data_IF_836926946503
#
_entry.id   IF_836926946503
#
_cell.length_a   1.000
_cell.length_b   1.000
_cell.length_c   1.000
_cell.angle_alpha   90.00
_cell.angle_beta   90.00
_cell.angle_gamma   90.00
#
_symmetry.space_group_name_H-M   'P 1'
#
loop_
_entity.id
_entity.type
_entity.pdbx_description
1 polymer ?
#
# COMPACT_ATOMS: atom_id res chain seq x y z
N UNK A 1 -6.45 3.11 -9.63
CA UNK A 1 -5.55 2.50 -9.73
C UNK A 1 -5.61 0.80 -10.43
N UNK A 2 -6.02 0.39 -9.78
CA UNK A 2 -5.83 -1.61 -10.09
C UNK A 2 -6.21 -1.66 -11.40
N UNK A 3 -7.10 -0.91 -12.48
CA UNK A 3 -7.65 -0.96 -13.50
C UNK A 3 -7.02 -0.05 -14.43
N UNK A 4 -6.32 0.77 -14.02
CA UNK A 4 -5.35 1.73 -15.01
C UNK A 4 -3.87 0.87 -15.44
N UNK A 5 -3.50 -0.20 -14.03
CA UNK A 5 -2.06 -1.30 -14.52
C UNK A 5 -3.05 -2.25 -14.98
N UNK A 6 -3.97 -2.71 -15.02
CA UNK A 6 -3.93 -3.92 -15.65
C UNK A 6 -4.41 -3.42 -17.15
N UNK A 7 -4.88 -2.02 -17.30
CA UNK A 7 -4.84 -1.40 -18.84
C UNK A 7 -3.25 -1.54 -19.45
N UNK A 8 -2.56 -0.90 -18.41
CA UNK A 8 -1.25 -0.93 -19.15
C UNK A 8 -0.55 -2.49 -19.29
N UNK A 9 -0.53 -3.29 -18.49
CA UNK A 9 -0.58 -4.59 -18.87
C UNK A 9 -0.82 -5.24 -19.84
N UNK A 10 -2.13 -4.82 -19.96
CA UNK A 10 -3.14 -5.90 -21.59
C UNK A 10 -2.08 -5.25 -22.48
N UNK A 11 -2.22 -3.99 -22.51
CA UNK A 11 -1.39 -2.53 -23.97
C UNK A 11 -0.52 -3.42 -24.30
N UNK A 12 0.98 -3.65 -23.29
CA UNK A 12 2.79 -4.41 -23.54
C UNK A 12 1.80 -5.77 -23.30
N UNK A 13 1.35 -6.76 -22.97
CA UNK A 13 1.16 -7.82 -23.57
C UNK A 13 0.84 -8.16 -24.99
N UNK A 14 0.13 -7.12 -25.73
CA UNK A 14 -0.51 -7.20 -26.64
C UNK A 14 0.18 -6.78 -28.14
N UNK A 15 2.04 -6.11 -27.33
CA UNK A 15 2.90 -5.87 -28.44
C UNK A 15 3.38 -7.42 -28.37
N UNK A 16 3.73 -7.58 -30.26
CA UNK A 16 3.97 -9.02 -30.93
C UNK A 16 5.33 -8.78 -30.52
N UNK A 17 6.27 -9.48 -30.41
CA UNK A 17 8.18 -9.51 -30.26
C UNK A 17 7.85 -10.82 -30.84
N UNK A 18 9.49 -10.87 -32.05
CA UNK A 18 9.66 -12.09 -32.47
C UNK A 18 10.90 -12.06 -32.68
N UNK A 19 11.68 -12.72 -31.67
CA UNK A 19 13.26 -12.97 -31.58
C UNK A 19 14.05 -13.82 -32.37
N UNK A 20 13.38 -14.38 -33.23
CA UNK A 20 14.09 -15.04 -34.13
C UNK A 20 13.98 -14.77 -35.51
N UNK A 21 13.23 -13.33 -35.57
CA UNK A 21 13.04 -12.61 -36.83
C UNK A 21 14.02 -12.22 -37.39
N UNK A 22 15.01 -12.19 -38.12
CA UNK A 22 16.12 -11.41 -38.29
C UNK A 22 15.90 -10.73 -40.11
N UNK A 23 16.84 -9.98 -40.73
CA UNK A 23 16.92 -9.81 -41.90
C UNK A 23 16.70 -10.56 -42.81
N UNK A 24 17.67 -11.39 -42.97
CA UNK A 24 17.65 -12.37 -44.19
C UNK A 24 16.55 -13.34 -44.00
N UNK A 25 15.71 -13.55 -42.65
CA UNK A 25 14.50 -13.97 -42.88
C UNK A 25 13.03 -13.79 -43.74
N UNK A 26 13.30 -12.12 -43.40
CA UNK A 26 12.16 -10.64 -44.17
C UNK A 26 12.50 -10.97 -45.40
N UNK A 27 13.71 -11.22 -45.89
CA UNK A 27 14.06 -10.92 -46.87
C UNK A 27 13.66 -12.21 -48.41
N UNK A 28 13.47 -13.46 -47.72
CA UNK A 28 13.71 -14.42 -47.70
C UNK A 28 12.17 -15.39 -47.89
N UNK A 29 11.43 -14.88 -47.21
CA UNK A 29 9.77 -15.06 -47.05
C UNK A 29 8.90 -13.93 -46.99
N UNK A 30 7.87 -13.58 -47.56
CA UNK A 30 6.97 -12.47 -47.20
C UNK A 30 6.56 -12.79 -45.48
N UNK A 31 5.94 -13.67 -45.22
CA UNK A 31 5.93 -14.12 -43.51
C UNK A 31 6.99 -15.03 -42.85
N UNK A 32 6.82 -14.60 -41.61
CA UNK A 32 7.60 -14.63 -40.98
C UNK A 32 7.22 -16.75 -40.19
N UNK A 33 7.79 -17.22 -40.41
CA UNK A 33 7.56 -18.66 -40.54
C UNK A 33 7.67 -19.18 -39.06
N UNK A 34 8.90 -18.10 -37.82
CA UNK A 34 8.58 -18.50 -36.56
C UNK A 34 7.04 -17.99 -35.57
N UNK A 35 6.83 -16.70 -36.26
CA UNK A 35 5.49 -16.12 -35.55
C UNK A 35 4.37 -16.03 -36.03
N UNK A 36 4.49 -16.35 -37.51
CA UNK A 36 3.43 -16.00 -38.43
C UNK A 36 3.23 -14.29 -38.86
N UNK A 37 4.50 -13.35 -38.83
CA UNK A 37 4.35 -11.70 -38.60
C UNK A 37 3.93 -11.89 -40.00
N UNK A 38 3.13 -10.90 -40.63
CA UNK A 38 2.70 -10.67 -41.66
C UNK A 38 2.59 -8.99 -41.86
N UNK A 39 3.52 -8.55 -42.80
CA UNK A 39 3.44 -7.10 -42.93
C UNK A 39 2.31 -5.91 -43.22
N UNK A 40 1.78 -6.94 -44.20
CA UNK A 40 1.05 -6.41 -45.48
C UNK A 40 -0.47 -6.39 -44.54
N UNK A 41 -0.44 -7.31 -43.23
CA UNK A 41 -1.83 -7.18 -42.57
C UNK A 41 -1.67 -6.65 -41.27
N UNK A 42 -0.46 -5.68 -40.80
CA UNK A 42 -0.07 -5.24 -39.65
C UNK A 42 -1.21 -3.85 -39.92
N UNK A 43 -1.86 -3.03 -40.11
CA UNK A 43 -2.10 -1.27 -39.57
C UNK A 43 -0.98 -0.98 -38.70
N UNK A 44 0.35 -0.41 -39.40
CA UNK A 44 1.57 0.50 -38.78
C UNK A 44 0.41 2.12 -38.61
N UNK A 45 -0.15 1.95 -37.67
CA UNK A 45 -0.28 3.32 -37.00
C UNK A 45 1.02 4.31 -36.11
N UNK A 46 1.93 3.32 -35.63
CA UNK A 46 3.01 4.19 -34.96
C UNK A 46 4.27 3.17 -34.87
N UNK A 47 5.29 3.88 -34.94
CA UNK A 47 6.37 2.82 -35.02
C UNK A 47 6.63 2.43 -33.50
N UNK A 48 7.29 0.52 -33.51
CA UNK A 48 7.25 0.05 -32.56
C UNK A 48 8.27 0.75 -31.16
N UNK A 49 9.44 1.91 -31.44
CA UNK A 49 10.18 2.86 -30.61
C UNK A 49 9.24 3.78 -30.19
N UNK A 50 7.85 4.45 -30.82
CA UNK A 50 7.53 5.23 -30.51
C UNK A 50 6.12 4.43 -29.47
N UNK A 51 5.32 3.73 -29.58
CA UNK A 51 4.67 2.94 -28.69
C UNK A 51 5.51 2.26 -27.58
N UNK A 52 6.57 1.79 -27.61
CA UNK A 52 7.27 1.92 -26.33
C UNK A 52 7.81 2.90 -25.60
N UNK A 53 8.25 4.11 -26.26
CA UNK A 53 8.14 5.50 -25.44
C UNK A 53 7.29 5.80 -24.80
N UNK A 54 5.99 5.55 -25.41
CA UNK A 54 4.51 5.68 -24.74
C UNK A 54 4.41 5.23 -23.46
N UNK A 55 4.84 3.79 -23.63
CA UNK A 55 4.58 2.93 -22.68
C UNK A 55 5.26 3.69 -21.53
N UNK A 56 6.74 3.53 -21.50
CA UNK A 56 7.77 4.19 -20.66
C UNK A 56 7.43 5.67 -19.72
N UNK A 57 6.78 6.82 -20.57
CA UNK A 57 6.25 7.49 -20.25
C UNK A 57 5.13 7.86 -19.06
N UNK A 58 4.00 6.83 -19.58
CA UNK A 58 2.72 6.33 -18.98
C UNK A 58 3.02 5.68 -17.84
N UNK A 59 3.96 4.84 -17.36
CA UNK A 59 4.30 4.28 -16.35
C UNK A 59 5.18 5.24 -15.51
N UNK A 60 5.96 6.26 -16.07
CA UNK A 60 6.36 7.03 -14.94
C UNK A 60 5.43 8.13 -14.68
N UNK A 61 4.57 8.25 -15.50
CA UNK A 61 3.44 9.17 -14.94
C UNK A 61 2.39 8.30 -13.87
N UNK A 62 2.30 7.35 -13.94
CA UNK A 62 1.12 6.24 -13.24
C UNK A 62 2.47 6.37 -11.90
N UNK A 63 3.76 5.87 -11.77
CA UNK A 63 4.57 6.27 -10.45
C UNK A 63 4.27 7.13 -10.08
N UNK A 64 4.45 8.66 -10.89
CA UNK A 64 4.29 10.01 -10.08
C UNK A 64 2.75 10.13 -9.39
N UNK A 65 1.66 9.97 -10.02
CA UNK A 65 0.19 10.47 -9.94
C UNK A 65 0.18 9.26 -8.22
N UNK A 66 0.67 8.30 -8.58
CA UNK A 66 0.17 7.34 -7.09
C UNK A 66 1.38 7.87 -6.14
N UNK A 67 2.22 8.41 -6.14
CA UNK A 67 3.46 9.09 -5.04
C UNK A 67 2.59 10.08 -5.14
N UNK A 68 2.00 11.01 -5.49
CA UNK A 68 1.78 12.54 -5.03
C UNK A 68 0.40 11.64 -4.20
N UNK A 69 -0.38 10.96 -4.60
CA UNK A 69 -1.80 10.82 -4.16
C UNK A 69 -1.40 10.22 -2.53
N UNK A 70 -0.52 8.97 -2.64
CA UNK A 70 0.12 9.14 -1.05
C UNK A 70 0.62 9.87 -0.23
N UNK A 71 1.55 10.83 -0.62
CA UNK A 71 1.92 12.14 -0.15
C UNK A 71 0.69 12.97 0.27
N UNK A 72 -0.33 13.05 -0.56
CA UNK A 72 -1.81 13.84 -0.41
C UNK A 72 -1.82 13.25 1.06
N UNK A 73 -2.46 12.04 1.24
CA UNK A 73 -3.39 11.72 1.98
C UNK A 73 -2.64 11.50 3.21
N UNK A 74 -0.88 11.25 3.31
CA UNK A 74 -0.20 11.05 4.09
C UNK A 74 -0.03 12.34 5.05
N UNK A 75 -0.03 13.89 4.71
CA UNK A 75 0.26 15.18 4.84
C UNK A 75 -1.35 15.64 5.16
N UNK A 76 -2.45 14.69 5.37
CA UNK A 76 -3.81 15.19 5.80
C UNK A 76 -3.66 15.74 7.51
N UNK A 77 -4.28 16.90 7.92
CA UNK A 77 -3.70 16.82 9.23
C UNK A 77 -4.14 16.17 10.03
N UNK A 78 -5.50 15.52 9.83
CA UNK A 78 -6.04 13.99 10.65
C UNK A 78 -5.18 12.75 10.53
N UNK A 79 -4.61 12.67 9.29
CA UNK A 79 -3.75 11.50 9.13
C UNK A 79 -2.05 11.57 10.15
N UNK A 80 -1.89 12.91 10.22
CA UNK A 80 -0.86 13.18 11.09
C UNK A 80 -0.60 13.04 12.25
N UNK A 81 -2.12 13.43 12.85
CA UNK A 81 -1.95 12.95 14.13
C UNK A 81 -2.69 11.51 14.73
N UNK A 82 -2.85 11.11 13.65
CA UNK A 82 -2.96 9.59 13.77
C UNK A 82 -1.42 8.93 13.70
N UNK A 83 -0.20 9.27 13.04
CA UNK A 83 1.02 9.14 12.24
C UNK A 83 1.49 8.47 13.83
N UNK A 84 0.88 9.60 14.80
CA UNK A 84 1.71 9.20 16.57
C UNK A 84 1.20 7.69 17.14
N UNK A 85 0.23 7.00 16.94
CA UNK A 85 -0.44 6.26 17.30
C UNK A 85 0.69 4.67 16.37
N UNK A 86 1.08 5.39 15.20
CA UNK A 86 1.99 4.01 14.82
C UNK A 86 2.92 3.40 15.61
N UNK A 87 3.30 2.50 15.38
CA UNK A 87 4.61 1.72 16.55
C UNK A 87 6.29 2.54 15.28
N UNK A 88 6.94 2.67 16.40
CA UNK A 88 8.26 3.08 16.15
C UNK A 88 8.31 2.94 14.78
N UNK A 89 8.91 1.91 14.58
CA UNK A 89 9.47 1.11 12.89
C UNK A 89 9.10 1.88 12.15
N UNK A 90 7.38 1.53 11.68
CA UNK A 90 6.46 1.75 11.08
C UNK A 90 6.56 3.33 10.78
N UNK A 91 6.48 4.21 11.77
CA UNK A 91 6.37 5.67 12.13
C UNK A 91 7.64 6.11 10.78
N UNK A 92 9.02 6.13 11.18
CA UNK A 92 10.45 6.46 10.74
C UNK A 92 10.22 6.31 9.57
N UNK A 93 9.39 4.72 8.66
CA UNK A 93 9.31 4.91 7.39
C UNK A 93 8.22 5.74 6.57
N UNK A 94 7.69 5.85 7.28
CA UNK A 94 6.29 7.16 6.92
C UNK A 94 6.79 8.37 6.90
N UNK A 95 7.71 8.89 8.06
CA UNK A 95 8.30 10.37 8.05
C UNK A 95 9.43 10.26 7.13
N UNK A 96 10.21 9.24 6.65
CA UNK A 96 11.42 8.84 5.62
C UNK A 96 10.74 9.53 4.36
N UNK A 97 9.71 9.06 4.27
CA UNK A 97 8.60 8.68 2.71
C UNK A 97 8.18 10.44 2.06
N UNK A 98 7.62 10.80 3.76
CA UNK A 98 7.44 12.20 3.64
C UNK A 98 8.38 13.27 3.86
N UNK A 99 9.21 12.96 3.72
CA UNK A 99 10.84 13.69 4.14
C UNK A 99 11.09 13.79 2.62
N UNK A 100 11.48 12.37 2.15
CA UNK A 100 12.43 12.43 0.61
C UNK A 100 11.06 12.55 -0.61
N UNK A 101 10.24 12.07 -0.24
CA UNK A 101 9.19 12.49 -1.36
C UNK A 101 9.27 11.40 -2.47
N UNK A 102 9.73 10.46 -1.78
CA UNK A 102 10.38 9.45 -3.12
C UNK A 102 10.08 8.17 -2.05
N UNK A 103 9.86 7.00 -3.25
CA UNK A 103 9.56 6.23 -2.79
C UNK A 103 11.12 5.27 -2.63
N UNK A 104 10.62 4.22 -0.88
CA UNK A 104 11.76 3.37 -1.20
C UNK A 104 11.89 2.30 -2.34
N UNK A 105 13.19 2.18 -2.26
CA UNK A 105 13.94 1.59 -3.28
C UNK A 105 14.98 0.60 -2.49
N UNK A 106 14.89 -0.95 -2.28
CA UNK A 106 13.83 -1.25 -3.23
C UNK A 106 12.40 -0.86 -1.90
N UNK A 107 11.15 -1.04 -2.94
CA UNK A 107 9.86 -0.99 -2.05
C UNK A 107 9.47 -2.60 -1.43
N UNK A 108 9.79 -2.04 0.21
CA UNK A 108 9.44 -3.02 0.40
C UNK A 108 7.99 -3.19 1.26
N UNK A 109 7.65 -4.62 1.64
CA UNK A 109 6.15 -5.26 2.22
C UNK A 109 5.69 -4.55 3.42
N UNK A 110 7.27 -3.98 4.37
CA UNK A 110 7.01 -3.33 5.54
C UNK A 110 6.05 -1.85 5.56
N UNK A 111 7.14 -1.09 4.40
CA UNK A 111 6.90 0.06 3.91
C UNK A 111 4.53 0.10 3.52
N UNK A 112 4.84 -0.87 2.68
CA UNK A 112 3.30 -0.82 2.26
C UNK A 112 2.69 -1.43 3.00
N UNK A 113 2.45 -2.15 4.29
CA UNK A 113 2.28 -2.19 5.72
C UNK A 113 2.04 -1.11 6.46
N UNK A 114 3.25 -0.25 6.62
CA UNK A 114 3.40 1.35 7.28
C UNK A 114 1.65 1.89 6.93
N UNK A 115 2.27 2.54 5.66
CA UNK A 115 1.45 3.30 4.74
C UNK A 115 -0.08 2.70 4.64
N UNK A 116 -0.62 1.45 4.52
CA UNK A 116 -1.60 0.98 5.09
C UNK A 116 -2.54 1.26 6.53
N UNK A 117 -1.73 0.98 7.58
CA UNK A 117 -1.64 1.12 8.63
C UNK A 117 -2.04 2.78 9.12
N UNK A 118 -1.37 3.09 9.06
CA UNK A 118 -1.37 5.38 8.49
C UNK A 118 -2.82 5.88 8.11
N UNK A 119 -3.25 4.89 7.05
CA UNK A 119 -4.41 5.05 6.37
C UNK A 119 -5.46 4.28 7.10
N UNK A 120 -5.35 3.62 8.09
CA UNK A 120 -6.65 2.96 8.14
C UNK A 120 -7.42 3.26 8.73
N UNK A 121 -7.03 4.74 9.53
CA UNK A 121 -8.07 5.61 10.37
C UNK A 121 -7.61 4.84 11.96
N UNK A 122 -6.58 4.72 12.90
CA UNK A 122 -6.81 4.46 13.92
C UNK A 122 -7.34 5.33 14.90
N UNK A 123 -7.62 4.12 16.01
CA UNK A 123 -8.51 5.13 17.11
C UNK A 123 -7.53 5.18 18.40
N UNK A 124 -7.28 6.31 18.64
CA UNK A 124 -6.78 6.33 20.29
C UNK A 124 -7.81 5.69 21.42
N UNK A 125 -7.28 5.21 22.19
CA UNK A 125 -7.59 4.68 23.43
C UNK A 125 -6.42 4.80 24.30
N UNK A 126 -7.23 5.92 25.32
CA UNK A 126 -6.62 6.06 26.52
C UNK A 126 -6.70 5.03 28.09
N UNK A 127 -6.06 5.14 28.36
CA UNK A 127 -6.12 4.10 29.72
C UNK A 127 -5.60 4.57 30.73
N UNK A 128 -6.12 5.11 31.75
CA UNK A 128 -6.00 5.73 33.10
C UNK A 128 -5.52 4.80 33.93
N UNK A 129 -5.00 5.25 34.47
CA UNK A 129 -4.17 3.97 36.03
C UNK A 129 -5.58 4.42 37.07
N UNK A 130 -5.63 5.61 36.83
CA UNK A 130 -6.77 5.62 38.37
C UNK A 130 -8.75 4.79 38.19
N UNK A 131 -9.27 4.63 36.73
CA UNK A 131 -9.76 4.10 36.12
C UNK A 131 -9.64 2.23 36.42
N UNK A 132 -8.15 1.89 35.84
CA UNK A 132 -7.74 0.73 35.72
C UNK A 132 -7.75 0.28 37.18
N UNK A 133 -7.29 1.13 38.73
CA UNK A 133 -7.70 1.06 39.86
C UNK A 133 -8.73 0.71 40.36
N UNK A 134 -9.79 1.77 39.87
CA UNK A 134 -11.26 1.63 40.08
C UNK A 134 -12.06 0.39 39.82
N UNK A 135 -11.64 0.09 38.36
CA UNK A 135 -12.49 -1.21 38.04
C UNK A 135 -11.56 -2.50 38.87
N UNK A 136 -10.88 -2.62 39.21
CA UNK A 136 -10.07 -3.51 39.98
C UNK A 136 -11.20 -3.64 41.84
N UNK A 137 -10.94 -2.19 41.86
CA UNK A 137 -11.65 -2.25 43.31
C UNK A 137 -13.43 -2.56 43.64
N UNK A 138 -13.96 -2.38 41.98
CA UNK A 138 -15.38 -2.15 42.18
C UNK A 138 -15.85 -4.22 42.95
N UNK A 139 -15.04 -4.98 42.46
CA UNK A 139 -14.92 -6.27 42.60
C UNK A 139 -14.80 -6.53 44.16
N UNK A 140 -14.15 -5.74 44.90
CA UNK A 140 -13.45 -5.85 46.21
C UNK A 140 -12.29 -6.73 46.18
N UNK A 141 -11.55 -6.47 47.61
CA UNK A 141 -10.25 -6.78 47.69
C UNK A 141 -10.75 -7.69 49.03
N UNK A 142 -9.10 -8.74 49.28
CA UNK A 142 -8.58 -9.07 47.94
C UNK A 142 -9.10 -9.88 46.93
N UNK A 143 -8.41 -10.30 46.14
CA UNK A 143 -9.30 -10.80 45.05
C UNK A 143 -7.85 -11.77 44.55
N UNK A 144 -8.47 -12.71 43.58
CA UNK A 144 -8.10 -13.68 43.39
C UNK A 144 -7.42 -13.36 41.80
N UNK A 145 -6.14 -14.19 41.18
CA UNK A 145 -5.66 -13.82 39.92
C UNK A 145 -6.49 -14.12 38.69
N UNK A 146 -7.20 -14.78 38.84
CA UNK A 146 -8.82 -14.92 37.97
C UNK A 146 -9.88 -13.92 37.60
N UNK A 147 -9.80 -13.50 38.90
CA UNK A 147 -10.64 -11.80 38.96
C UNK A 147 -10.07 -10.96 38.70
N UNK A 148 -8.57 -10.50 39.06
CA UNK A 148 -8.32 -9.85 38.63
C UNK A 148 -7.95 -9.56 36.69
N UNK A 149 -7.96 -10.74 36.04
CA UNK A 149 -7.77 -10.82 34.71
C UNK A 149 -8.99 -10.42 34.07
N UNK A 150 -10.12 -11.15 34.56
CA UNK A 150 -11.36 -10.94 34.03
C UNK A 150 -11.66 -9.76 34.59
N UNK A 151 -11.58 -8.74 35.43
CA UNK A 151 -11.92 -7.32 35.81
C UNK A 151 -11.06 -6.44 34.79
N UNK A 152 -10.17 -7.09 34.34
CA UNK A 152 -9.16 -5.86 33.42
C UNK A 152 -9.52 -6.26 32.09
N UNK A 153 -10.06 -7.57 31.49
CA UNK A 153 -10.86 -7.69 30.75
C UNK A 153 -12.40 -7.08 30.52
N UNK A 154 -13.11 -6.60 31.34
CA UNK A 154 -14.14 -6.34 30.99
C UNK A 154 -13.91 -4.73 31.08
N UNK A 155 -12.77 -4.04 32.06
CA UNK A 155 -12.30 -2.96 31.51
C UNK A 155 -12.10 -2.35 30.19
N UNK A 156 -11.26 -3.24 29.61
CA UNK A 156 -10.86 -3.02 28.29
C UNK A 156 -12.12 -2.65 27.46
N UNK A 157 -13.05 -4.30 27.48
CA UNK A 157 -13.89 -4.02 26.36
C UNK A 157 -15.02 -3.21 26.59
N UNK A 158 -14.92 -2.63 28.46
CA UNK A 158 -15.83 -1.48 27.56
C UNK A 158 -15.40 -0.11 27.39
N UNK A 159 -13.78 -0.02 27.35
CA UNK A 159 -13.09 1.02 27.24
C UNK A 159 -13.48 1.01 25.72
N UNK A 160 -13.19 -0.15 24.81
CA UNK A 160 -12.95 -0.12 23.35
C UNK A 160 -14.65 -0.38 22.82
N UNK A 161 -15.49 -0.08 23.34
CA UNK A 161 -16.83 -0.94 23.13
C UNK A 161 -16.93 -0.12 21.65
N UNK A 162 -17.79 -0.38 20.53
CA UNK A 162 -18.11 -0.02 19.44
C UNK A 162 -16.84 0.18 18.78
N UNK A 163 -15.48 -0.20 19.14
CA UNK A 163 -14.65 0.26 18.37
C UNK A 163 -13.92 -0.62 17.30
N UNK A 164 -13.57 -0.75 16.34
CA UNK A 164 -12.86 -2.09 15.23
C UNK A 164 -11.20 -2.12 16.17
N UNK A 165 -11.11 -3.19 16.54
CA UNK A 165 -10.17 -3.90 17.51
C UNK A 165 -8.98 -3.81 16.60
N UNK A 166 -8.79 -4.05 15.27
CA UNK A 166 -7.57 -4.40 14.72
C UNK A 166 -6.97 -2.42 14.88
N UNK A 167 -7.90 -1.21 14.89
CA UNK A 167 -7.53 -0.05 14.65
C UNK A 167 -6.91 0.87 15.85
N UNK A 168 -7.67 -0.17 16.89
CA UNK A 168 -7.40 0.43 18.48
C UNK A 168 -6.07 0.52 18.78
N UNK A 169 -5.28 1.54 19.03
CA UNK A 169 -3.86 2.02 20.11
C UNK A 169 -4.33 2.34 21.23
N UNK A 170 -3.97 1.56 21.91
CA UNK A 170 -3.95 1.85 23.93
C UNK A 170 -2.89 2.80 24.01
N UNK A 171 -2.99 3.88 24.79
CA UNK A 171 -2.22 4.47 25.44
C UNK A 171 -2.23 4.79 27.40
N UNK A 172 -0.93 4.43 27.80
CA UNK A 172 -1.09 4.72 28.73
C UNK A 172 -1.21 5.86 29.61
N UNK A 173 -1.74 6.29 29.99
CA UNK A 173 -1.65 7.77 30.72
C UNK A 173 -1.86 7.69 32.33
#
# INVERSE_FOLDING_TARGET
DVQQLASFQNRLAGLKSCFALTSSTVDSAPVCPECGFRPSAESVEATASAVLTSLDEELDRMLWEWRETLLQNLSDLTVQERLSLLRTPQKKLIDEFLTTREFPDPLTQAFVTAAREALSGLQKVVLKLDDLRAAFLSGGLPCTVDEAKRRFEEYLSELVKGKEMGKVRIILE
#
